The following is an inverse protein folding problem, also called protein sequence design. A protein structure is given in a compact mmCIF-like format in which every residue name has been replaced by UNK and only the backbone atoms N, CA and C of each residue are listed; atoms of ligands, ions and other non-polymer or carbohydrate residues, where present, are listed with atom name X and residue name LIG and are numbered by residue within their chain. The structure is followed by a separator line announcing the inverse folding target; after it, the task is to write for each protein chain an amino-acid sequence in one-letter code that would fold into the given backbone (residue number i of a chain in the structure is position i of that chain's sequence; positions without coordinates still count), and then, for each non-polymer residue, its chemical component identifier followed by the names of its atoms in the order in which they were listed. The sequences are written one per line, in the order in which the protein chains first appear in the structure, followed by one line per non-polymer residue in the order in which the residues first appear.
data_IF_985910766110
#
_entry.id   IF_985910766110
#
_cell.length_a   1.000
_cell.length_b   1.000
_cell.length_c   1.000
_cell.angle_alpha   90.00
_cell.angle_beta   90.00
_cell.angle_gamma   90.00
#
_symmetry.space_group_name_H-M   'P 1'
#
loop_
_entity.id
_entity.type
_entity.pdbx_description
1 polymer ?
#
# COMPACT_ATOMS: atom_id res chain seq x y z
N UNK A 1 26.33 -21.11 -59.60
CA UNK A 1 26.56 -20.86 -58.10
C UNK A 1 25.61 -19.88 -57.32
N UNK A 2 24.68 -20.16 -56.18
CA UNK A 2 23.50 -19.80 -55.64
C UNK A 2 23.74 -18.98 -54.48
N UNK A 3 23.78 -17.76 -54.21
CA UNK A 3 23.82 -17.05 -53.56
C UNK A 3 22.52 -17.31 -52.15
N UNK A 4 23.23 -18.01 -50.92
CA UNK A 4 22.32 -18.26 -49.89
C UNK A 4 22.39 -17.13 -49.43
N UNK A 5 21.20 -16.17 -49.08
CA UNK A 5 21.51 -15.01 -48.34
C UNK A 5 20.93 -15.66 -47.14
N UNK A 6 21.81 -15.36 -46.07
CA UNK A 6 21.57 -15.27 -44.42
C UNK A 6 20.43 -14.81 -43.87
N UNK A 7 19.72 -15.09 -43.53
CA UNK A 7 17.88 -14.62 -43.33
C UNK A 7 18.08 -15.10 -41.83
N UNK A 8 19.33 -14.45 -40.83
CA UNK A 8 19.17 -15.11 -39.80
C UNK A 8 19.47 -13.96 -38.83
N UNK A 9 18.72 -12.70 -38.93
CA UNK A 9 18.68 -11.28 -38.05
C UNK A 9 16.78 -11.09 -37.74
N UNK A 10 16.12 -11.80 -36.82
CA UNK A 10 15.05 -11.33 -36.40
C UNK A 10 14.47 -11.94 -34.79
N UNK A 11 15.81 -12.53 -34.10
CA UNK A 11 15.20 -12.99 -32.83
C UNK A 11 16.37 -11.41 -31.42
N UNK A 12 15.92 -10.18 -31.57
CA UNK A 12 16.42 -9.73 -30.56
C UNK A 12 15.61 -8.57 -30.31
N UNK A 13 14.93 -8.15 -29.78
CA UNK A 13 14.24 -7.21 -29.33
C UNK A 13 12.57 -7.61 -29.02
N UNK A 14 12.13 -8.62 -27.77
CA UNK A 14 10.66 -8.89 -27.56
C UNK A 14 11.29 -9.47 -26.23
N UNK A 15 12.09 -9.05 -25.64
CA UNK A 15 12.65 -8.61 -24.05
C UNK A 15 13.11 -7.54 -23.34
N UNK A 16 12.09 -7.26 -22.98
CA UNK A 16 12.34 -6.03 -22.14
C UNK A 16 10.85 -5.33 -21.93
N UNK A 17 9.41 -5.91 -22.00
CA UNK A 17 8.30 -5.33 -21.92
C UNK A 17 8.42 -6.49 -20.37
N UNK A 18 8.95 -6.67 -19.56
CA UNK A 18 8.73 -6.85 -18.17
C UNK A 18 8.21 -5.73 -17.80
N UNK A 19 6.80 -5.89 -17.66
CA UNK A 19 6.04 -4.45 -16.95
C UNK A 19 6.67 -3.74 -16.04
N UNK A 20 7.50 -2.94 -16.20
CA UNK A 20 7.21 -1.67 -14.78
C UNK A 20 6.53 -1.54 -13.88
N UNK A 21 6.05 -3.07 -13.23
CA UNK A 21 5.06 -2.79 -12.47
C UNK A 21 4.99 -1.28 -11.46
N UNK A 22 4.05 -0.63 -11.73
CA UNK A 22 3.94 1.02 -10.88
C UNK A 22 4.20 0.34 -9.08
N UNK A 23 5.01 1.39 -8.47
CA UNK A 23 5.01 0.97 -6.60
C UNK A 23 3.27 1.03 -6.43
N UNK A 24 2.63 1.33 -7.01
CA UNK A 24 1.08 1.18 -6.33
C UNK A 24 0.42 0.00 -6.20
N UNK A 25 0.94 -0.48 -8.05
CA UNK A 25 0.71 -1.73 -8.29
C UNK A 25 0.92 -3.00 -7.32
N UNK A 26 2.34 -2.88 -7.07
CA UNK A 26 2.81 -3.71 -6.20
C UNK A 26 2.21 -3.74 -4.77
N UNK A 27 1.68 -2.35 -4.28
CA UNK A 27 1.44 -2.23 -3.28
C UNK A 27 0.30 -3.03 -3.39
N UNK A 28 -0.95 -2.89 -4.34
CA UNK A 28 -2.25 -3.67 -4.56
C UNK A 28 -2.42 -5.00 -4.44
N UNK A 29 -0.96 -5.49 -5.13
CA UNK A 29 -0.36 -7.44 -5.22
C UNK A 29 -0.03 -7.50 -3.59
N UNK A 30 0.49 -6.81 -2.88
CA UNK A 30 0.92 -7.33 -1.91
C UNK A 30 0.05 -7.57 -0.71
N UNK A 31 -1.08 -6.36 -1.30
CA UNK A 31 -2.45 -6.36 0.15
C UNK A 31 -3.22 -8.14 -0.33
N UNK A 32 -3.30 -7.84 -1.60
CA UNK A 32 -4.19 -9.25 -2.46
C UNK A 32 -3.60 -10.17 -1.86
N UNK A 33 -2.09 -10.54 -2.01
CA UNK A 33 -1.39 -11.39 -1.60
C UNK A 33 -1.69 -12.10 0.13
N UNK A 34 -1.51 -10.63 0.90
CA UNK A 34 -1.79 -10.85 2.00
C UNK A 34 -3.61 -11.26 2.76
N UNK A 35 -4.10 -11.52 1.69
CA UNK A 35 -5.53 -11.76 1.73
C UNK A 35 -6.98 -10.78 2.10
N UNK A 36 -6.15 -9.74 1.83
CA UNK A 36 -7.37 -8.79 1.39
C UNK A 36 -8.53 -8.62 -0.09
N UNK A 37 -9.49 -8.57 0.31
CA UNK A 37 -10.44 -9.23 -0.70
C UNK A 37 -10.69 -8.69 -1.97
N UNK A 38 -10.53 -7.04 -1.70
CA UNK A 38 -10.25 -6.05 -2.77
C UNK A 38 -9.80 -4.96 -2.65
N UNK A 39 -8.73 -4.89 -2.39
CA UNK A 39 -8.13 -3.33 -2.44
C UNK A 39 -8.44 -2.53 -2.90
N UNK A 40 -8.88 -1.16 -2.74
CA UNK A 40 -9.43 0.12 -3.03
C UNK A 40 -7.94 0.65 -4.39
N UNK A 41 -8.30 1.99 -5.31
CA UNK A 41 -7.35 2.64 -5.78
C UNK A 41 -6.44 3.04 -4.67
N UNK A 42 -5.20 3.02 -4.98
CA UNK A 42 -3.97 3.81 -4.66
C UNK A 42 -3.69 4.85 -4.76
N UNK A 43 -3.50 5.56 -3.84
CA UNK A 43 -3.05 6.92 -3.54
C UNK A 43 -1.12 7.16 -3.53
N UNK A 44 -0.94 8.33 -3.81
CA UNK A 44 0.35 8.38 -3.64
C UNK A 44 0.71 10.04 -3.23
N UNK A 45 1.24 10.80 -1.50
CA UNK A 45 1.44 11.38 -1.12
C UNK A 45 3.12 11.50 -1.25
N UNK A 46 3.27 12.69 -1.19
CA UNK A 46 4.89 12.72 -1.91
C UNK A 46 5.47 14.32 -0.68
N UNK A 47 6.38 14.08 0.37
CA UNK A 47 6.61 14.50 1.17
C UNK A 47 7.82 15.43 0.95
N UNK A 48 8.22 16.55 0.77
CA UNK A 48 9.51 16.96 0.51
C UNK A 48 10.61 17.89 1.50
N UNK A 49 11.38 17.02 2.12
CA UNK A 49 12.42 17.98 3.19
C UNK A 49 13.32 18.11 2.54
N UNK A 50 13.99 19.49 2.79
CA UNK A 50 15.12 20.01 3.02
C UNK A 50 16.08 20.56 4.41
N UNK A 51 17.33 20.18 4.30
CA UNK A 51 18.04 20.18 5.69
C UNK A 51 19.19 20.74 5.22
N UNK A 52 19.53 21.60 5.85
CA UNK A 52 21.03 22.61 5.77
C UNK A 52 21.96 21.69 6.48
N UNK A 53 23.17 21.98 6.06
CA UNK A 53 23.99 20.75 6.46
C UNK A 53 25.16 21.74 6.19
N UNK A 54 25.46 22.92 6.81
CA UNK A 54 26.75 23.50 7.39
C UNK A 54 26.17 24.82 5.41
N UNK A 55 27.49 24.89 4.83
CA UNK A 55 27.06 25.36 3.76
C UNK A 55 26.03 24.89 2.36
N UNK A 56 25.69 23.26 2.99
CA UNK A 56 25.28 22.60 1.98
C UNK A 56 23.87 22.22 2.30
N UNK A 57 23.11 22.40 1.00
CA UNK A 57 21.16 21.82 1.09
C UNK A 57 21.29 20.72 0.66
N UNK A 58 20.26 19.87 1.35
CA UNK A 58 20.50 18.35 1.16
C UNK A 58 19.10 18.25 0.97
N UNK A 59 18.42 18.02 -0.31
CA UNK A 59 16.92 17.96 -0.24
C UNK A 59 16.30 15.88 -0.46
N UNK A 60 15.46 15.55 0.05
CA UNK A 60 14.90 14.43 -0.20
C UNK A 60 13.54 14.55 0.08
N UNK A 61 13.20 13.46 -0.73
CA UNK A 61 11.70 13.47 -0.87
C UNK A 61 11.66 12.04 -0.61
N UNK A 62 10.60 11.81 0.01
CA UNK A 62 9.43 10.22 0.47
C UNK A 62 8.11 10.36 -0.15
N UNK A 63 7.90 9.09 -0.63
CA UNK A 63 6.58 8.65 -1.35
C UNK A 63 5.63 7.95 -0.38
N UNK A 64 4.86 8.00 0.29
CA UNK A 64 4.18 6.96 0.67
C UNK A 64 2.78 6.87 -0.16
N UNK A 65 2.43 5.52 -0.18
CA UNK A 65 1.27 4.60 -1.30
C UNK A 65 0.64 4.53 -0.13
N UNK A 66 -0.62 4.47 -0.01
CA UNK A 66 -2.27 4.51 0.84
C UNK A 66 -2.91 3.81 -0.12
N UNK A 67 -3.55 2.77 0.56
CA UNK A 67 -4.85 1.66 -0.14
C UNK A 67 -5.78 1.39 0.64
N UNK A 68 -6.92 1.74 0.76
CA UNK A 68 -7.94 1.72 1.81
C UNK A 68 -8.32 0.13 1.32
N UNK A 69 -8.45 -0.65 2.46
CA UNK A 69 -8.83 -2.25 2.12
C UNK A 69 -9.99 -2.21 3.36
N UNK A 70 -10.95 -3.10 3.22
CA UNK A 70 -12.41 -3.20 3.88
C UNK A 70 -12.05 -4.49 4.63
N UNK A 71 -12.06 -4.33 6.25
CA UNK A 71 -12.02 -5.55 6.84
C UNK A 71 -13.07 -5.41 8.11
N UNK A 72 -13.54 -6.75 8.17
CA UNK A 72 -14.97 -7.10 8.63
C UNK A 72 -16.14 -6.09 8.75
N UNK A 73 -16.02 -5.40 7.65
CA UNK A 73 -16.96 -4.16 7.10
C UNK A 73 -16.37 -2.59 7.58
N UNK A 74 -15.36 -2.43 8.38
CA UNK A 74 -14.44 -1.45 8.65
C UNK A 74 -13.31 -1.06 7.55
N UNK A 75 -13.36 0.22 6.86
CA UNK A 75 -12.27 0.76 5.93
C UNK A 75 -11.16 0.90 6.71
N UNK A 76 -10.27 0.41 5.58
CA UNK A 76 -8.64 0.89 6.81
C UNK A 76 -7.81 1.55 5.44
N UNK A 77 -6.97 2.40 6.06
CA UNK A 77 -6.10 2.84 4.78
C UNK A 77 -4.80 2.41 5.41
N UNK A 78 -4.15 1.48 4.56
CA UNK A 78 -3.01 1.06 4.61
C UNK A 78 -1.72 1.38 3.88
N UNK A 79 -0.68 1.79 4.70
CA UNK A 79 0.33 2.62 4.12
C UNK A 79 1.18 2.16 3.86
N UNK A 80 2.67 2.47 2.75
CA UNK A 80 3.74 2.04 2.80
C UNK A 80 4.60 3.19 2.45
N UNK A 81 5.86 2.92 1.96
CA UNK A 81 7.19 3.78 2.05
C UNK A 81 7.35 3.76 0.31
N UNK A 82 6.75 4.61 -0.49
CA UNK A 82 7.01 3.59 -2.26
C UNK A 82 8.88 2.93 -2.04
N UNK A 83 8.33 1.73 -2.61
CA UNK A 83 10.15 1.24 -2.96
C UNK A 83 10.61 0.67 -2.11
N UNK A 84 9.90 0.75 -0.57
CA UNK A 84 10.59 -0.11 0.37
C UNK A 84 9.66 -1.42 0.27
N UNK A 85 10.45 -2.41 1.48
CA UNK A 85 9.58 -3.21 1.70
C UNK A 85 8.58 -3.09 3.57
N UNK A 86 7.53 -4.29 3.25
CA UNK A 86 6.43 -3.83 4.45
C UNK A 86 5.24 -3.06 4.28
N UNK A 87 4.36 -2.60 4.85
CA UNK A 87 3.65 -1.85 4.79
C UNK A 87 2.89 -2.03 6.21
N UNK A 88 2.08 -0.79 6.89
CA UNK A 88 1.14 -0.79 7.77
C UNK A 88 -0.46 -0.30 7.81
N UNK A 89 -0.62 -0.54 8.96
CA UNK A 89 -2.27 0.20 9.18
C UNK A 89 -1.74 1.89 9.75
N UNK A 90 -2.47 2.50 8.79
CA UNK A 90 -2.37 4.08 9.06
C UNK A 90 -3.55 4.93 9.63
N UNK A 91 -4.34 4.42 8.91
CA UNK A 91 -5.98 5.15 9.39
C UNK A 91 -6.84 4.11 9.59
N UNK A 92 -8.22 4.19 10.72
CA UNK A 92 -9.51 3.28 10.80
C UNK A 92 -10.34 4.33 10.12
N UNK A 93 -11.05 4.11 9.05
CA UNK A 93 -12.21 5.21 9.05
C UNK A 93 -13.45 4.69 9.17
N UNK A 94 -14.38 5.02 9.92
CA UNK A 94 -15.39 4.75 10.38
C UNK A 94 -16.70 6.27 9.79
N UNK A 95 -16.99 5.53 8.99
CA UNK A 95 -18.39 5.82 8.07
C UNK A 95 -17.37 6.73 6.64
N UNK A 96 -16.00 6.69 6.60
CA UNK A 96 -15.74 7.26 5.28
C UNK A 96 -14.89 8.59 6.27
N UNK A 97 -14.49 8.94 7.32
CA UNK A 97 -13.83 9.77 9.18
C UNK A 97 -12.50 9.08 9.53
N UNK A 98 -11.61 9.48 9.57
CA UNK A 98 -10.79 8.86 10.52
C UNK A 98 -11.56 9.94 12.11
N UNK A 99 -11.94 8.29 12.91
CA UNK A 99 -12.32 8.61 14.22
C UNK A 99 -11.60 9.10 15.48
N UNK A 100 -11.69 9.88 16.32
CA UNK A 100 -10.81 10.06 17.44
C UNK A 100 -10.39 8.68 17.78
N UNK A 101 -9.75 8.42 17.99
CA UNK A 101 -8.77 6.91 19.13
C UNK A 101 -7.48 7.55 19.27
N UNK A 102 -7.55 7.50 21.29
CA UNK A 102 -6.70 7.85 21.93
C UNK A 102 -6.01 6.53 21.43
N UNK A 103 -4.40 7.01 21.52
CA UNK A 103 -3.69 5.52 21.74
C UNK A 103 -3.60 4.89 20.83
N UNK A 104 -4.30 4.64 19.35
CA UNK A 104 -4.24 4.66 18.15
C UNK A 104 -3.02 3.72 18.09
N UNK A 105 -3.25 1.98 17.80
CA UNK A 105 -1.82 1.42 17.40
C UNK A 105 -1.84 1.56 15.97
N UNK A 106 -0.89 2.38 15.67
CA UNK A 106 -0.38 2.41 13.84
C UNK A 106 1.05 1.35 14.12
N UNK A 107 1.28 1.71 12.75
CA UNK A 107 2.11 0.18 12.59
C UNK A 107 1.76 -1.04 12.28
N UNK A 108 0.80 -1.33 11.83
CA UNK A 108 0.04 -3.21 12.57
C UNK A 108 0.02 -3.60 10.74
N UNK A 109 0.46 -5.01 11.12
CA UNK A 109 0.38 -5.49 10.18
C UNK A 109 -1.39 -6.38 10.05
N UNK A 110 -1.66 -6.99 9.19
CA UNK A 110 -3.22 -7.44 8.70
C UNK A 110 -3.49 -8.09 10.14
N UNK A 111 -2.46 -9.62 10.53
CA UNK A 111 -3.02 -10.10 11.73
C UNK A 111 -3.27 -9.30 12.54
N UNK A 112 -2.74 -8.50 13.00
CA UNK A 112 -2.43 -7.77 14.26
C UNK A 112 -3.54 -6.60 13.95
N UNK A 113 -4.29 -6.02 12.98
CA UNK A 113 -5.33 -5.61 12.34
C UNK A 113 -6.08 -5.84 12.89
N UNK A 114 -6.78 -7.32 12.15
CA UNK A 114 -7.28 -8.31 12.56
C UNK A 114 -7.83 -8.95 14.11
N UNK A 115 -6.84 -8.70 14.64
CA UNK A 115 -6.95 -8.88 16.20
C UNK A 115 -7.18 -7.61 17.00
N UNK A 116 -6.66 -6.67 16.77
CA UNK A 116 -7.15 -5.26 17.12
C UNK A 116 -8.82 -5.32 17.17
N UNK A 117 -9.60 -5.26 15.25
CA UNK A 117 -10.57 -5.52 15.40
C UNK A 117 -11.30 -6.48 16.37
N UNK A 118 -11.25 -7.58 16.56
CA UNK A 118 -11.33 -8.52 17.27
C UNK A 118 -11.64 -8.57 18.45
N UNK A 119 -10.71 -7.81 19.52
CA UNK A 119 -10.42 -8.00 20.63
C UNK A 119 -11.10 -6.91 21.57
N UNK A 120 -11.12 -7.15 23.24
CA UNK A 120 -11.63 -6.38 24.20
C UNK A 120 -10.99 -5.17 24.13
N UNK A 121 -9.71 -4.77 23.51
CA UNK A 121 -9.52 -3.52 23.75
C UNK A 121 -10.34 -1.83 23.02
N UNK A 122 -9.67 -1.47 23.94
CA UNK A 122 -11.04 0.41 23.61
C UNK A 122 -11.32 0.78 22.38
N UNK A 123 -11.85 0.74 21.75
CA UNK A 123 -12.81 0.98 20.46
C UNK A 123 -13.22 2.35 20.20
N UNK A 124 -12.78 3.54 19.06
CA UNK A 124 -13.28 4.70 19.38
C UNK A 124 -14.93 4.77 18.91
N UNK A 125 -15.78 5.95 19.05
CA UNK A 125 -17.19 5.98 18.61
C UNK A 125 -17.39 5.91 17.41
N UNK A 126 -18.42 5.16 17.01
CA UNK A 126 -18.89 4.66 15.69
C UNK A 126 -18.24 3.17 15.32
N UNK A 127 -16.84 2.83 15.74
CA UNK A 127 -16.36 1.67 15.67
C UNK A 127 -17.71 0.41 15.47
N UNK A 128 -18.74 0.12 15.96
CA UNK A 128 -19.74 -0.79 16.43
C UNK A 128 -20.49 -0.58 14.64
N UNK A 129 -20.39 0.42 14.56
CA UNK A 129 -21.34 0.81 13.07
C UNK A 129 -20.87 0.46 11.42
N UNK A 130 -19.31 0.22 12.03
CA UNK A 130 -18.36 -0.48 10.88
C UNK A 130 -17.96 -2.14 10.94
N UNK A 131 -18.16 -2.31 12.22
CA UNK A 131 -17.75 -3.53 12.67
C UNK A 131 -18.39 -4.37 12.81
N UNK A 132 -18.27 -5.72 11.60
CA UNK A 132 -19.19 -6.70 11.62
C UNK A 132 -18.91 -8.09 11.24
N UNK A 133 -18.32 -8.66 12.42
CA UNK A 133 -17.54 -9.78 12.12
C UNK A 133 -18.00 -10.94 11.79
N UNK A 134 -18.85 -11.19 11.20
CA UNK A 134 -19.13 -12.13 10.07
C UNK A 134 -19.10 -11.89 8.87
N UNK A 135 -19.00 -10.65 8.16
CA UNK A 135 -19.17 -10.26 7.26
C UNK A 135 -17.10 -10.77 6.62
N UNK A 136 -17.03 -10.66 5.73
CA UNK A 136 -15.77 -11.92 4.79
C UNK A 136 -14.81 -10.36 4.42
#
# INVERSE_FOLDING_TARGET
MKRIVSALLALGCAAALSACTSNEDKFVSELKAAGFGNPGKPSTETEKKSKKIGKRTVKSSQSTIEVMVRVKGCDLEMAKISGQSGYWLDELHVKGQEPDWPNYPENLTRDQVVKLLADNSAKPDGFKDCYKPNEA
#
